data_IF_269693323987
#
_entry.id   IF_269693323987
#
_cell.length_a   1.000
_cell.length_b   1.000
_cell.length_c   1.000
_cell.angle_alpha   90.00
_cell.angle_beta   90.00
_cell.angle_gamma   90.00
#
_symmetry.space_group_name_H-M   'P 1'
#
loop_
_entity.id
_entity.type
_entity.pdbx_description
1 polymer ?
#
# COMPACT_ATOMS: atom_id res chain seq x y z
N UNK A 1 -28.02 -1.95 33.24
CA UNK A 1 -28.18 -1.16 31.84
C UNK A 1 -26.96 -0.26 31.77
N UNK A 2 -26.55 -0.39 30.68
CA UNK A 2 -24.92 0.77 30.36
C UNK A 2 -25.12 2.17 30.42
N UNK A 3 -24.45 2.55 31.23
CA UNK A 3 -24.06 3.66 31.41
C UNK A 3 -22.75 3.79 30.89
N UNK A 4 -22.77 4.95 29.88
CA UNK A 4 -21.39 5.71 29.25
C UNK A 4 -20.56 6.44 30.74
N UNK A 5 -19.74 5.55 30.63
CA UNK A 5 -18.85 5.64 31.88
C UNK A 5 -17.79 7.13 31.73
N UNK A 6 -17.73 7.68 30.77
CA UNK A 6 -17.14 9.52 30.63
C UNK A 6 -18.01 10.38 30.54
N UNK A 7 -19.65 10.51 30.80
CA UNK A 7 -20.42 11.61 30.62
C UNK A 7 -21.80 11.36 31.48
N UNK A 8 -22.31 10.10 32.12
CA UNK A 8 -23.02 10.03 33.02
C UNK A 8 -24.41 9.73 32.24
N UNK A 9 -24.38 10.00 31.17
CA UNK A 9 -26.01 9.98 30.08
C UNK A 9 -26.12 8.58 29.60
N UNK A 10 -27.19 8.54 29.86
CA UNK A 10 -28.03 6.81 29.14
C UNK A 10 -27.84 6.98 28.04
N UNK A 11 -27.39 5.89 27.27
CA UNK A 11 -27.25 5.96 26.03
C UNK A 11 -28.64 5.67 25.38
N UNK A 12 -29.08 6.52 24.10
CA UNK A 12 -30.09 6.55 23.70
C UNK A 12 -30.29 4.99 22.67
N UNK A 13 -31.62 4.73 22.40
CA UNK A 13 -31.75 3.16 22.78
C UNK A 13 -32.88 3.12 21.43
N UNK A 14 -32.66 2.29 20.31
CA UNK A 14 -33.71 1.55 19.72
C UNK A 14 -35.39 2.07 19.98
N UNK A 15 -35.53 1.41 21.36
CA UNK A 15 -36.49 1.52 22.07
C UNK A 15 -36.48 3.15 22.30
N UNK A 16 -36.11 3.67 22.67
CA UNK A 16 -36.25 4.95 22.99
C UNK A 16 -36.96 5.74 21.56
N UNK A 17 -35.99 5.63 20.52
CA UNK A 17 -36.62 6.05 19.20
C UNK A 17 -38.01 5.54 18.79
N UNK A 18 -38.05 4.21 19.29
CA UNK A 18 -39.85 3.89 18.59
C UNK A 18 -40.47 4.41 19.47
N UNK A 19 -40.43 4.45 20.79
CA UNK A 19 -41.41 5.34 21.50
C UNK A 19 -41.06 6.86 20.94
N UNK A 20 -40.77 7.66 20.89
CA UNK A 20 -40.64 8.79 20.37
C UNK A 20 -41.39 8.54 19.03
N UNK A 21 -40.60 8.04 17.89
CA UNK A 21 -41.16 7.98 16.76
C UNK A 21 -42.78 7.29 16.48
N UNK A 22 -43.66 6.53 17.73
CA UNK A 22 -44.95 6.16 17.79
C UNK A 22 -44.71 5.22 17.43
N UNK A 23 -43.90 3.89 17.10
CA UNK A 23 -44.10 2.35 16.52
C UNK A 23 -43.53 1.96 16.98
N UNK A 24 -43.57 0.28 16.86
CA UNK A 24 -43.02 -0.88 17.12
C UNK A 24 -41.47 -0.65 17.26
N UNK A 25 -41.11 -1.55 18.09
CA UNK A 25 -39.50 -1.35 18.64
C UNK A 25 -38.74 -2.44 16.92
N UNK A 26 -39.83 -3.48 16.55
CA UNK A 26 -38.59 -4.01 15.55
C UNK A 26 -39.44 -3.07 14.12
N UNK A 27 -40.18 -2.34 14.41
CA UNK A 27 -40.31 -1.08 12.85
C UNK A 27 -39.20 -0.31 13.44
N UNK A 28 -38.96 -0.14 14.29
CA UNK A 28 -37.59 1.23 14.32
C UNK A 28 -36.44 0.28 14.28
N UNK A 29 -36.54 -0.93 14.14
CA UNK A 29 -34.86 -1.80 14.06
C UNK A 29 -35.01 -1.34 13.00
N UNK A 30 -35.83 -2.06 12.12
CA UNK A 30 -35.99 -2.17 10.87
C UNK A 30 -36.06 -1.28 10.06
N UNK A 31 -36.22 -0.06 9.97
CA UNK A 31 -35.93 1.40 9.36
C UNK A 31 -34.74 2.00 9.60
N UNK A 32 -34.19 1.87 11.08
CA UNK A 32 -32.69 2.38 11.47
C UNK A 32 -31.38 1.04 10.58
N UNK A 33 -32.11 0.04 10.54
CA UNK A 33 -31.26 -1.19 10.00
C UNK A 33 -31.02 -0.86 8.49
N UNK A 34 -31.81 -0.31 7.78
CA UNK A 34 -31.88 -0.40 6.00
C UNK A 34 -32.33 -1.59 5.91
N UNK A 35 -33.56 -2.33 6.43
CA UNK A 35 -34.13 -3.48 6.69
C UNK A 35 -35.47 -3.64 5.96
N UNK A 36 -36.04 -4.50 5.43
CA UNK A 36 -36.93 -5.18 5.02
C UNK A 36 -38.12 -3.43 4.32
N UNK A 37 -39.81 -3.89 4.60
CA UNK A 37 -40.73 -2.94 4.19
C UNK A 37 -41.06 -2.13 5.45
N UNK A 38 -41.06 -0.41 4.71
CA UNK A 38 -42.08 0.65 5.16
C UNK A 38 -42.11 1.49 4.96
N UNK A 39 -43.19 2.03 5.29
CA UNK A 39 -43.72 3.21 4.52
C UNK A 39 -42.67 4.53 4.59
N UNK A 40 -43.20 5.58 3.56
CA UNK A 40 -42.00 6.28 3.82
C UNK A 40 -42.34 6.99 4.70
N UNK A 41 -43.80 7.49 5.56
CA UNK A 41 -44.00 8.42 6.06
C UNK A 41 -43.48 7.80 7.57
N UNK A 42 -43.58 6.42 7.35
CA UNK A 42 -42.90 5.41 8.91
C UNK A 42 -41.23 5.93 8.99
N UNK A 43 -41.06 5.61 7.92
CA UNK A 43 -39.38 5.99 7.77
C UNK A 43 -39.19 7.46 8.26
N UNK A 44 -39.55 8.62 7.45
CA UNK A 44 -39.53 9.73 7.83
C UNK A 44 -39.58 10.21 9.69
N UNK A 45 -40.80 9.52 10.06
CA UNK A 45 -40.93 9.88 11.25
C UNK A 45 -39.84 8.98 12.12
N UNK A 46 -39.35 7.50 12.11
CA UNK A 46 -38.55 6.80 12.65
C UNK A 46 -37.05 8.11 12.69
N UNK A 47 -36.53 8.38 11.08
CA UNK A 47 -35.11 9.11 11.10
C UNK A 47 -35.25 10.21 11.68
N UNK A 48 -36.33 11.03 11.81
CA UNK A 48 -36.53 12.43 13.21
C UNK A 48 -36.13 12.03 14.15
N UNK A 49 -37.28 10.78 14.63
CA UNK A 49 -37.30 10.45 16.12
C UNK A 49 -35.64 10.27 16.66
N UNK A 50 -35.11 9.69 15.62
CA UNK A 50 -33.14 9.19 15.69
C UNK A 50 -32.57 11.00 15.97
N UNK A 51 -32.60 11.46 14.54
CA UNK A 51 -31.96 12.58 14.83
C UNK A 51 -32.51 13.64 16.01
N UNK A 52 -33.55 13.93 16.64
CA UNK A 52 -33.90 14.72 17.45
C UNK A 52 -33.47 14.04 18.85
N UNK A 53 -33.09 12.83 19.28
CA UNK A 53 -32.71 11.93 20.26
C UNK A 53 -30.92 12.26 20.51
N UNK A 54 -30.76 12.18 19.12
CA UNK A 54 -28.98 11.99 18.92
C UNK A 54 -29.09 10.81 19.41
N UNK A 55 -29.59 9.60 18.32
CA UNK A 55 -29.54 8.10 18.31
C UNK A 55 -28.21 7.86 17.25
N UNK A 56 -27.30 7.11 17.48
CA UNK A 56 -26.42 6.87 17.03
C UNK A 56 -26.79 5.14 16.69
N UNK A 57 -27.04 4.45 15.49
CA UNK A 57 -27.29 3.07 15.30
C UNK A 57 -25.98 2.69 16.03
N UNK A 58 -26.23 1.42 16.65
CA UNK A 58 -25.15 0.39 16.98
C UNK A 58 -24.39 -0.57 16.05
N UNK A 59 -23.35 -0.02 14.99
CA UNK A 59 -22.65 -0.75 14.43
C UNK A 59 -22.87 -1.94 14.66
N UNK A 60 -22.14 -2.62 15.89
CA UNK A 60 -22.27 -3.99 16.28
C UNK A 60 -23.48 -4.50 16.35
N UNK A 61 -24.88 -3.85 16.98
CA UNK A 61 -25.99 -4.16 16.33
C UNK A 61 -26.56 -4.73 15.06
N UNK A 62 -25.92 -3.65 14.24
CA UNK A 62 -26.49 -3.61 12.76
C UNK A 62 -25.40 -4.61 12.12
N UNK A 63 -24.30 -5.01 12.43
CA UNK A 63 -23.28 -6.03 12.17
C UNK A 63 -24.20 -7.53 12.45
N UNK A 64 -24.45 -7.65 13.75
CA UNK A 64 -25.30 -8.81 14.33
C UNK A 64 -27.04 -9.23 13.27
N UNK A 65 -27.22 -8.53 12.64
CA UNK A 65 -28.62 -8.57 12.33
C UNK A 65 -28.16 -8.62 10.55
N UNK A 66 -27.11 -7.87 10.45
CA UNK A 66 -27.31 -7.87 8.57
C UNK A 66 -25.82 -9.21 8.48
N UNK A 67 -25.09 -9.47 9.15
CA UNK A 67 -23.99 -10.20 8.59
C UNK A 67 -23.12 -9.38 8.41
N UNK A 68 -23.14 -8.21 7.96
CA UNK A 68 -22.34 -7.25 7.49
C UNK A 68 -22.01 -5.87 8.14
N UNK A 69 -20.23 -5.80 8.82
CA UNK A 69 -20.49 -4.78 9.01
C UNK A 69 -19.89 -3.19 8.34
N UNK A 70 -19.91 -3.29 7.00
CA UNK A 70 -20.14 -2.21 5.86
C UNK A 70 -18.51 -1.57 6.17
N UNK A 71 -17.81 -2.25 6.54
CA UNK A 71 -16.08 -1.90 6.47
C UNK A 71 -14.88 -3.07 6.24
N UNK A 72 -13.88 -2.21 5.19
CA UNK A 72 -13.09 -3.46 5.01
C UNK A 72 -11.71 -2.62 5.85
N UNK A 73 -10.85 -3.87 6.04
CA UNK A 73 -9.18 -3.33 6.44
C UNK A 73 -8.42 -3.38 5.66
N UNK A 74 -7.39 -2.16 5.72
CA UNK A 74 -6.08 -2.22 5.00
C UNK A 74 -4.71 -2.38 5.54
N UNK A 75 -4.16 -2.94 5.29
CA UNK A 75 -2.32 -3.18 6.07
C UNK A 75 -1.59 -3.08 5.23
N UNK A 76 -1.03 -1.87 6.01
CA UNK A 76 0.20 -0.79 4.39
C UNK A 76 1.46 -1.45 5.19
N UNK A 77 2.59 -1.46 4.55
CA UNK A 77 3.59 -1.75 5.35
C UNK A 77 4.19 -0.86 5.82
N UNK A 78 4.17 0.34 5.31
CA UNK A 78 4.83 1.64 6.37
C UNK A 78 4.05 2.80 5.85
N UNK A 79 3.06 3.48 7.15
CA UNK A 79 2.93 4.97 7.17
C UNK A 79 3.25 5.83 6.87
N UNK A 80 4.40 5.71 6.99
CA UNK A 80 5.23 7.26 6.76
C UNK A 80 5.40 7.40 5.17
N UNK A 81 5.80 5.83 4.30
CA UNK A 81 5.77 5.89 3.53
C UNK A 81 4.63 6.62 2.36
N UNK A 82 5.34 7.70 1.29
CA UNK A 82 4.01 8.22 0.65
C UNK A 82 3.25 7.43 -0.41
N UNK A 83 4.23 6.46 -0.79
CA UNK A 83 3.45 5.32 -1.46
C UNK A 83 1.84 4.69 -1.13
N UNK A 84 2.52 4.14 0.35
CA UNK A 84 1.09 3.40 1.41
C UNK A 84 -0.04 4.96 1.29
N UNK A 85 0.12 5.74 1.38
CA UNK A 85 -0.60 7.20 2.21
C UNK A 85 -1.72 7.37 0.68
N UNK A 86 -0.97 7.58 -0.69
CA UNK A 86 -1.52 7.49 -1.88
C UNK A 86 -2.63 5.79 -2.68
N UNK A 87 -2.19 5.07 -2.25
CA UNK A 87 -2.85 3.79 -2.10
C UNK A 87 -3.99 3.65 -1.40
N UNK A 88 -3.72 3.83 -0.65
CA UNK A 88 -4.99 3.87 1.03
C UNK A 88 -5.62 5.21 0.26
N UNK A 89 -5.48 6.17 0.04
CA UNK A 89 -6.23 7.07 -0.57
C UNK A 89 -6.94 6.67 -1.31
N UNK A 90 -6.69 6.14 -2.57
CA UNK A 90 -7.11 5.53 -3.70
C UNK A 90 -8.01 4.44 -3.43
N UNK A 91 -7.70 3.63 -2.48
CA UNK A 91 -8.67 2.32 -1.51
C UNK A 91 -10.17 3.36 -1.17
N UNK A 92 -9.83 4.14 -0.17
CA UNK A 92 -10.82 4.82 0.41
C UNK A 92 -11.25 5.59 -0.31
N UNK A 93 -11.34 6.19 -1.20
CA UNK A 93 -11.90 6.81 -2.34
C UNK A 93 -13.15 5.85 -2.97
N UNK A 94 -12.54 4.64 -3.21
CA UNK A 94 -13.52 3.63 -3.99
C UNK A 94 -14.55 2.79 -2.86
N UNK A 95 -13.94 2.62 -1.60
CA UNK A 95 -15.00 2.06 -0.30
C UNK A 95 -15.57 3.15 -0.06
N UNK A 96 -15.21 4.22 0.41
CA UNK A 96 -16.50 5.30 0.79
C UNK A 96 -17.54 5.17 -0.34
N UNK A 97 -17.39 5.30 -2.28
CA UNK A 97 -18.07 5.61 -2.99
C UNK A 97 -19.47 4.02 -2.38
N UNK A 98 -18.90 3.04 -2.48
CA UNK A 98 -19.38 1.55 -2.33
C UNK A 98 -20.20 1.72 -1.10
N UNK A 99 -20.13 2.43 -0.24
CA UNK A 99 -20.66 2.89 1.64
C UNK A 99 -19.76 1.53 2.31
N UNK A 100 -18.35 1.59 2.14
CA UNK A 100 -17.72 1.31 3.33
C UNK A 100 -16.81 2.06 3.99
N UNK A 101 -16.69 1.80 4.91
CA UNK A 101 -15.39 2.53 6.10
C UNK A 101 -14.75 1.81 5.53
N UNK A 102 -12.80 2.67 6.02
CA UNK A 102 -11.42 1.72 5.88
C UNK A 102 -10.97 1.89 7.14
N UNK A 103 -10.41 0.61 7.17
CA UNK A 103 -9.55 0.22 8.37
C UNK A 103 -8.16 0.23 8.54
N UNK A 104 -7.86 1.41 9.13
CA UNK A 104 -6.17 1.36 8.44
C UNK A 104 -5.48 0.68 9.80
N UNK A 105 -4.70 -0.34 9.10
CA UNK A 105 -2.98 -1.23 9.64
C UNK A 105 -2.30 -1.05 9.59
N UNK A 106 -1.05 -0.57 10.42
CA UNK A 106 0.55 -0.96 9.70
C UNK A 106 1.66 -2.08 10.30
N UNK A 107 1.91 -2.66 9.11
CA UNK A 107 2.42 -4.15 9.43
C UNK A 107 4.27 -3.60 9.82
N UNK A 108 4.84 -2.37 9.80
CA UNK A 108 6.47 -2.10 9.84
C UNK A 108 7.32 -3.39 9.02
N UNK A 109 6.26 -3.53 7.75
CA UNK A 109 6.89 -4.24 7.02
C UNK A 109 7.49 -5.94 7.67
N UNK A 110 6.60 -6.37 9.00
CA UNK A 110 6.76 -7.36 10.18
C UNK A 110 6.08 -8.27 9.79
N UNK A 111 6.19 -9.89 9.49
CA UNK A 111 5.24 -10.58 10.18
C UNK A 111 4.48 -10.70 10.44
N UNK A 112 5.20 -10.83 11.54
CA UNK A 112 4.42 -10.87 13.35
C UNK A 112 3.36 -9.86 13.42
N UNK A 113 3.67 -8.48 13.13
CA UNK A 113 2.89 -7.16 13.11
C UNK A 113 1.59 -7.54 12.02
N UNK A 114 1.93 -7.93 11.02
CA UNK A 114 0.76 -8.46 10.28
C UNK A 114 0.02 -9.78 10.54
N UNK A 115 0.30 -10.47 10.86
CA UNK A 115 -0.66 -11.50 11.95
C UNK A 115 -1.22 -10.62 12.64
N UNK A 116 -0.86 -9.71 13.55
CA UNK A 116 -1.67 -9.39 14.65
C UNK A 116 -2.61 -8.14 14.13
N UNK A 117 -2.45 -7.68 13.17
CA UNK A 117 -3.23 -6.63 12.34
C UNK A 117 -4.45 -7.47 11.71
N UNK A 118 -4.49 -8.53 10.88
CA UNK A 118 -5.10 -9.48 10.36
C UNK A 118 -6.32 -10.09 11.39
N UNK A 119 -5.60 -10.38 12.78
CA UNK A 119 -6.29 -10.99 13.81
C UNK A 119 -7.43 -9.99 14.18
N UNK A 120 -6.76 -8.26 14.38
CA UNK A 120 -7.33 -7.29 14.81
C UNK A 120 -8.60 -7.09 13.84
N UNK A 121 -7.93 -6.74 12.74
CA UNK A 121 -9.22 -7.04 11.43
C UNK A 121 -10.48 -7.95 11.46
N UNK A 122 -10.34 -9.25 11.62
CA UNK A 122 -11.10 -10.42 11.86
C UNK A 122 -11.81 -10.48 12.99
N UNK A 123 -11.40 -10.20 14.53
CA UNK A 123 -12.22 -9.45 15.26
C UNK A 123 -13.17 -8.48 15.77
N UNK A 124 -12.92 -7.65 14.90
CA UNK A 124 -13.36 -6.50 14.43
C UNK A 124 -14.57 -7.23 12.78
N UNK A 125 -14.74 -7.73 12.80
CA UNK A 125 -15.41 -8.97 11.38
C UNK A 125 -15.84 -7.54 10.50
N UNK A 126 -14.46 -6.88 9.97
CA UNK A 126 -14.35 -6.44 8.70
C UNK A 126 -14.78 -7.16 7.86
N UNK A 127 -15.70 -6.82 6.36
CA UNK A 127 -15.94 -7.58 5.38
C UNK A 127 -15.13 -7.88 4.62
N UNK A 128 -14.10 -7.73 3.98
CA UNK A 128 -12.55 -7.55 3.47
C UNK A 128 -11.77 -7.26 3.99
N UNK A 129 -11.00 -7.61 3.51
CA UNK A 129 -8.99 -6.95 3.74
C UNK A 129 -8.19 -6.16 2.46
N UNK A 130 -7.29 -5.53 2.48
CA UNK A 130 -6.33 -5.01 1.50
C UNK A 130 -5.00 -5.63 2.26
N UNK A 131 -4.21 -5.95 1.35
CA UNK A 131 -2.87 -6.38 2.01
C UNK A 131 -1.65 -6.00 1.48
N UNK A 132 -0.75 -5.29 1.81
CA UNK A 132 0.07 -5.08 1.15
C UNK A 132 1.17 -6.06 1.82
N UNK A 133 1.56 -7.56 1.50
CA UNK A 133 1.84 -8.35 2.60
C UNK A 133 4.00 -7.83 2.81
N UNK A 134 3.81 -8.38 4.29
CA UNK A 134 5.23 -8.02 4.62
C UNK A 134 6.40 -8.82 4.51
N UNK A 135 5.85 -10.02 3.66
CA UNK A 135 6.74 -11.08 2.66
C UNK A 135 5.87 -11.99 1.77
N UNK A 136 6.55 -11.95 0.49
CA UNK A 136 6.36 -12.58 -0.16
C UNK A 136 6.54 -14.28 -0.32
N UNK A 137 7.40 -14.17 0.30
CA UNK A 137 8.40 -15.67 0.17
C UNK A 137 7.22 -16.60 1.96
N UNK A 138 6.94 -16.21 2.65
CA UNK A 138 6.32 -16.72 3.87
C UNK A 138 4.65 -15.72 4.14
N UNK A 139 3.61 -16.33 3.61
CA UNK A 139 2.74 -16.23 3.95
C UNK A 139 1.93 -16.77 4.99
N UNK A 140 2.36 -17.48 5.41
CA UNK A 140 1.51 -17.73 6.57
C UNK A 140 0.77 -16.77 7.52
N UNK A 141 1.12 -15.77 8.00
CA UNK A 141 0.52 -14.77 8.36
C UNK A 141 -0.96 -14.21 7.51
N UNK A 142 -1.27 -14.56 6.29
CA UNK A 142 -1.47 -14.40 5.41
C UNK A 142 -3.04 -15.32 5.54
N UNK A 143 -2.74 -16.91 5.62
CA UNK A 143 -3.45 -17.85 5.63
C UNK A 143 -4.39 -17.83 6.26
N UNK A 144 -4.19 -17.99 7.40
CA UNK A 144 -5.30 -17.78 8.75
C UNK A 144 -6.91 -16.77 7.99
N UNK A 145 -6.29 -15.76 7.64
CA UNK A 145 -7.77 -14.65 6.76
C UNK A 145 -8.42 -15.23 5.81
N UNK A 146 -7.85 -16.34 4.59
CA UNK A 146 -8.05 -16.78 3.45
C UNK A 146 -8.71 -18.55 3.98
N UNK A 147 -8.39 -18.73 4.72
CA UNK A 147 -8.90 -20.09 5.35
C UNK A 147 -10.32 -19.89 6.29
N UNK A 148 -10.20 -18.44 6.88
CA UNK A 148 -11.83 -17.84 7.29
C UNK A 148 -12.73 -17.31 6.42
N UNK A 149 -12.27 -17.81 5.37
CA UNK A 149 -13.23 -17.20 4.15
C UNK A 149 -13.54 -15.66 3.76
N UNK A 150 -12.87 -15.31 4.48
CA UNK A 150 -12.55 -13.70 4.36
C UNK A 150 -12.30 -13.00 2.55
N UNK A 151 -13.01 -12.62 2.11
CA UNK A 151 -12.09 -12.05 0.64
C UNK A 151 -11.15 -10.87 1.10
N UNK A 152 -9.79 -11.67 0.45
CA UNK A 152 -8.68 -10.84 0.57
C UNK A 152 -8.14 -10.57 -1.17
N UNK A 153 -7.46 -9.35 -1.37
CA UNK A 153 -7.51 -8.65 -1.99
C UNK A 153 -5.16 -8.52 -2.28
N UNK A 154 -4.43 -8.68 -2.36
CA UNK A 154 -2.53 -8.04 -2.13
C UNK A 154 -2.53 -7.01 -3.44
N UNK A 155 -1.91 -6.15 -2.35
CA UNK A 155 -1.90 -4.83 -3.36
C UNK A 155 -0.18 -4.27 -3.43
N UNK A 156 0.51 -3.96 -4.65
CA UNK A 156 2.13 -3.47 -4.26
C UNK A 156 2.71 -4.91 -4.51
N UNK A 157 2.65 -6.14 -3.71
CA UNK A 157 3.72 -7.16 -3.56
C UNK A 157 2.43 -8.37 -3.79
N UNK A 158 2.99 -9.49 -4.17
CA UNK A 158 2.49 -10.29 -4.02
C UNK A 158 2.95 -11.66 -2.93
N UNK A 159 1.95 -12.78 -2.54
CA UNK A 159 2.81 -13.98 -1.63
C UNK A 159 2.82 -14.97 -2.52
N UNK A 160 3.71 -15.65 -2.24
CA UNK A 160 3.83 -17.08 -2.66
C UNK A 160 3.05 -17.85 -2.54
N UNK A 161 2.04 -18.77 -3.20
CA UNK A 161 1.26 -19.91 -2.64
C UNK A 161 -0.25 -19.53 -2.20
N UNK A 162 -0.34 -18.39 -2.56
CA UNK A 162 -1.65 -17.57 -2.50
C UNK A 162 -2.92 -17.41 -3.14
N UNK A 163 -3.70 -17.95 -3.43
CA UNK A 163 -4.53 -17.74 -4.91
C UNK A 163 -5.53 -17.27 -4.84
N UNK A 164 -5.21 -15.50 -4.55
CA UNK A 164 -6.06 -14.72 -4.49
C UNK A 164 -5.51 -13.18 -4.98
N UNK A 165 -6.59 -12.09 -5.47
CA UNK A 165 -6.63 -11.12 -6.06
C UNK A 165 -5.26 -9.89 -6.06
N UNK A 166 -4.20 -9.81 -7.16
CA UNK A 166 -3.32 -9.39 -6.97
C UNK A 166 -3.58 -8.23 -8.02
N UNK A 167 -2.92 -6.74 -7.43
CA UNK A 167 -2.64 -5.59 -8.14
C UNK A 167 -1.32 -4.98 -7.62
N UNK A 168 -0.53 -4.61 -8.65
CA UNK A 168 0.72 -4.44 -8.62
C UNK A 168 1.02 -3.81 -9.50
N UNK A 169 2.23 -2.96 -9.66
CA UNK A 169 3.19 -2.11 -10.68
C UNK A 169 3.76 -3.21 -11.39
N UNK A 170 3.94 -2.64 -12.75
CA UNK A 170 5.22 -3.42 -13.64
C UNK A 170 6.58 -2.74 -13.48
N UNK A 171 6.68 -3.82 -12.02
CA UNK A 171 8.27 -3.19 -11.68
C UNK A 171 8.86 -3.80 -12.62
N UNK A 172 9.64 -4.69 -13.08
CA UNK A 172 10.51 -5.48 -13.92
C UNK A 172 10.85 -4.59 -15.00
N UNK A 173 9.80 -3.89 -15.66
CA UNK A 173 9.77 -3.08 -16.76
C UNK A 173 10.46 -2.06 -16.42
N UNK A 174 9.70 -1.07 -15.38
CA UNK A 174 9.69 0.25 -14.57
C UNK A 174 11.59 0.06 -14.34
N UNK A 175 12.05 -0.85 -13.78
CA UNK A 175 13.58 -0.83 -13.44
C UNK A 175 14.33 -1.07 -14.62
N UNK A 176 13.96 -2.37 -16.04
CA UNK A 176 14.98 -2.11 -16.69
C UNK A 176 14.75 -0.69 -17.90
N UNK A 177 13.87 -0.12 -17.53
CA UNK A 177 13.49 1.38 -18.19
C UNK A 177 14.67 2.15 -17.64
N UNK A 178 15.20 2.45 -16.24
CA UNK A 178 15.45 3.35 -15.67
C UNK A 178 17.45 2.93 -15.76
N UNK A 179 17.18 1.49 -15.21
CA UNK A 179 18.64 1.75 -15.92
C UNK A 179 18.91 1.65 -17.37
N UNK A 180 18.07 1.33 -18.49
CA UNK A 180 18.55 1.51 -19.98
C UNK A 180 18.82 3.25 -20.08
N UNK A 181 17.91 4.19 -19.34
CA UNK A 181 18.94 5.68 -19.57
C UNK A 181 19.81 6.22 -18.91
N UNK A 182 20.26 4.96 -17.96
CA UNK A 182 21.48 5.21 -17.66
C UNK A 182 22.80 4.49 -18.31
N UNK A 183 22.32 3.53 -18.88
CA UNK A 183 23.30 2.76 -19.85
C UNK A 183 23.33 3.81 -21.61
N UNK A 184 22.25 4.31 -21.50
CA UNK A 184 22.14 5.26 -23.03
C UNK A 184 22.80 6.26 -22.36
N UNK A 185 23.14 7.10 -21.52
CA UNK A 185 23.68 8.09 -21.02
C UNK A 185 25.43 8.17 -20.50
N UNK A 186 26.02 6.68 -20.77
CA UNK A 186 27.26 6.11 -20.80
C UNK A 186 27.79 5.23 -19.77
N UNK A 187 26.62 5.47 -18.70
CA UNK A 187 27.07 4.71 -17.35
C UNK A 187 27.03 3.27 -17.43
N UNK A 188 28.08 2.47 -16.82
CA UNK A 188 28.41 1.14 -16.74
C UNK A 188 28.97 1.09 -15.07
N UNK A 189 28.90 1.75 -14.32
CA UNK A 189 28.90 1.81 -13.03
C UNK A 189 28.30 2.47 -11.97
N UNK A 190 26.63 1.79 -12.15
CA UNK A 190 25.51 2.08 -11.65
C UNK A 190 25.24 0.95 -10.68
N UNK A 191 24.90 2.01 -9.29
CA UNK A 191 24.26 0.99 -8.19
C UNK A 191 22.48 1.25 -7.82
N UNK A 192 22.30 -0.02 -7.59
CA UNK A 192 21.28 -0.16 -6.80
C UNK A 192 21.03 -0.08 -5.29
N UNK A 193 19.92 0.83 -4.82
CA UNK A 193 19.69 0.61 -3.82
C UNK A 193 18.48 0.80 -2.73
N UNK A 194 18.22 -0.18 -2.24
CA UNK A 194 16.84 -0.82 -1.34
C UNK A 194 17.30 -0.61 -0.08
N UNK A 195 15.98 -1.33 0.56
CA UNK A 195 15.88 -1.44 1.91
C UNK A 195 15.07 -2.62 2.01
N UNK A 196 15.29 -3.91 2.54
CA UNK A 196 14.69 -4.90 2.97
C UNK A 196 14.94 -5.74 4.14
N UNK A 197 13.98 -5.36 5.09
CA UNK A 197 14.52 -6.07 5.90
C UNK A 197 14.83 -6.98 6.49
N UNK A 198 15.98 -7.85 6.48
CA UNK A 198 16.96 -8.88 7.53
C UNK A 198 17.20 -9.18 5.87
N UNK A 199 17.68 -8.20 5.22
CA UNK A 199 18.53 -8.82 3.51
C UNK A 199 20.04 -8.85 4.09
N UNK A 200 20.00 -10.41 3.20
CA UNK A 200 21.85 -10.42 3.35
C UNK A 200 22.18 -9.71 2.22
N UNK A 201 23.16 -9.88 1.80
CA UNK A 201 24.13 -9.33 0.33
C UNK A 201 22.79 -10.66 -0.97
N UNK A 202 23.16 -9.36 -2.25
CA UNK A 202 22.28 -10.10 -3.08
C UNK A 202 22.87 -10.75 -3.88
N UNK A 203 22.62 -12.27 -4.12
CA UNK A 203 22.77 -12.72 -4.79
C UNK A 203 21.66 -13.38 -5.94
N UNK A 204 22.38 -13.74 -7.50
CA UNK A 204 21.50 -13.60 -8.67
C UNK A 204 21.05 -14.88 -7.65
N UNK A 205 19.66 -14.71 -8.56
CA UNK A 205 18.58 -16.07 -8.64
C UNK A 205 18.21 -16.31 -7.15
N UNK A 206 18.47 -15.33 -5.88
CA UNK A 206 17.62 -15.73 -5.09
C UNK A 206 16.76 -14.59 -4.82
N UNK A 207 15.72 -15.35 -4.46
CA UNK A 207 14.02 -14.30 -4.35
C UNK A 207 14.23 -13.69 -3.15
N UNK A 208 13.63 -12.40 -3.23
CA UNK A 208 14.04 -11.79 -2.12
C UNK A 208 12.40 -11.46 -1.73
N UNK A 209 12.62 -11.23 0.05
CA UNK A 209 11.13 -10.76 0.54
C UNK A 209 9.99 -10.17 0.34
N UNK A 210 10.93 -9.05 -0.46
CA UNK A 210 9.61 -7.90 -1.02
C UNK A 210 9.59 -8.49 -2.88
N UNK A 211 8.58 -8.56 -3.39
CA UNK A 211 8.25 -9.24 -5.02
C UNK A 211 8.74 -7.38 -5.64
N UNK A 212 8.09 -6.67 -5.09
CA UNK A 212 8.06 -5.27 -5.91
C UNK A 212 9.71 -5.21 -5.62
N UNK A 213 10.37 -5.25 -4.93
CA UNK A 213 12.11 -5.14 -4.81
C UNK A 213 12.36 -5.66 -5.55
N UNK A 214 12.14 -7.67 -5.33
CA UNK A 214 12.70 -8.37 -6.36
C UNK A 214 12.61 -8.31 -8.02
N UNK A 215 11.07 -7.77 -8.23
CA UNK A 215 11.39 -7.09 -9.80
C UNK A 215 12.19 -5.86 -10.10
N UNK A 216 12.40 -5.45 -9.74
CA UNK A 216 13.19 -3.89 -9.50
C UNK A 216 14.85 -4.42 -9.86
N UNK A 217 14.97 -5.61 -9.13
CA UNK A 217 16.39 -5.61 -9.13
C UNK A 217 16.94 -6.90 -10.08
N UNK A 218 15.93 -7.56 -10.37
CA UNK A 218 16.04 -8.42 -11.59
C UNK A 218 15.76 -7.22 -13.28
N UNK A 219 14.44 -6.44 -12.99
CA UNK A 219 14.76 -5.69 -14.53
C UNK A 219 16.17 -4.81 -14.58
N UNK A 220 16.73 -4.41 -13.61
CA UNK A 220 18.16 -3.24 -13.34
C UNK A 220 19.43 -4.47 -13.73
N UNK A 221 19.31 -5.65 -13.10
CA UNK A 221 20.54 -6.80 -13.41
C UNK A 221 20.50 -6.77 -14.69
N UNK A 222 19.14 -7.33 -15.41
CA UNK A 222 18.76 -7.67 -16.74
C UNK A 222 19.27 -6.67 -17.52
N UNK A 223 18.61 -5.71 -17.19
CA UNK A 223 19.27 -4.55 -18.19
C UNK A 223 20.65 -4.21 -18.63
N UNK A 224 21.31 -4.34 -17.05
CA UNK A 224 23.30 -4.28 -17.13
C UNK A 224 23.75 -5.57 -18.16
N UNK A 225 23.11 -6.45 -17.93
CA UNK A 225 23.99 -7.82 -18.40
C UNK A 225 23.45 -7.72 -19.63
N UNK A 226 22.36 -7.48 -19.82
CA UNK A 226 22.19 -7.07 -22.00
C UNK A 226 22.87 -6.42 -22.77
N UNK A 227 23.61 -5.07 -21.81
CA UNK A 227 24.56 -3.88 -22.22
C UNK A 227 25.95 -4.77 -22.63
N UNK A 228 26.33 -5.86 -21.60
CA UNK A 228 27.49 -6.34 -21.18
C UNK A 228 28.43 -5.83 -20.20
N UNK A 229 27.43 -5.04 -19.12
CA UNK A 229 28.31 -4.95 -17.98
C UNK A 229 28.83 -5.99 -17.18
N UNK A 230 30.07 -5.98 -17.01
CA UNK A 230 30.55 -7.24 -16.54
C UNK A 230 30.12 -7.48 -14.82
N UNK A 231 29.66 -8.25 -13.82
CA UNK A 231 29.38 -8.35 -12.61
C UNK A 231 28.01 -7.18 -12.82
N UNK A 232 26.56 -7.67 -13.35
CA UNK A 232 25.96 -6.35 -13.43
C UNK A 232 25.20 -6.18 -11.79
N UNK A 233 25.45 -7.34 -10.89
CA UNK A 233 24.88 -7.53 -9.38
C UNK A 233 25.78 -6.62 -8.39
N UNK A 234 26.73 -6.24 -9.00
CA UNK A 234 27.96 -6.06 -8.27
C UNK A 234 27.72 -4.91 -7.59
N UNK A 235 27.12 -3.88 -7.58
CA UNK A 235 26.29 -2.74 -6.90
C UNK A 235 25.08 -2.56 -6.45
N UNK A 236 24.56 -3.78 -6.54
CA UNK A 236 23.33 -3.78 -5.60
C UNK A 236 23.62 -3.88 -4.09
N UNK A 237 22.85 -3.19 -3.34
CA UNK A 237 22.41 -3.19 -1.92
C UNK A 237 21.32 -2.83 -1.75
N UNK A 238 20.97 -3.80 -0.65
CA UNK A 238 19.63 -4.11 0.03
C UNK A 238 19.64 -3.82 1.36
N UNK A 239 20.70 -2.83 2.06
CA UNK A 239 20.69 -2.33 2.97
C UNK A 239 19.27 -2.23 4.23
N UNK A 240 19.53 -1.76 5.81
CA UNK A 240 18.27 -1.07 6.46
C UNK A 240 18.22 0.23 5.86
N UNK A 241 16.82 0.88 6.41
CA UNK A 241 17.13 2.11 5.54
C UNK A 241 17.98 3.27 6.37
N UNK A 242 18.16 2.87 7.75
CA UNK A 242 19.29 3.88 8.39
C UNK A 242 20.49 3.66 8.00
N UNK A 243 21.44 2.40 7.35
CA UNK A 243 22.26 2.06 6.41
C UNK A 243 22.74 3.13 4.86
N UNK A 244 21.48 4.00 4.54
CA UNK A 244 21.49 4.26 3.31
C UNK A 244 22.27 5.07 3.24
N UNK A 245 22.92 6.19 4.08
CA UNK A 245 24.27 7.28 3.93
C UNK A 245 25.33 6.63 4.23
N UNK A 246 25.49 5.22 4.87
CA UNK A 246 26.75 4.61 4.91
C UNK A 246 27.33 4.02 3.40
N UNK A 247 26.07 3.42 2.72
CA UNK A 247 25.94 2.64 1.79
C UNK A 247 26.21 3.27 0.56
N UNK A 248 25.58 4.58 0.58
CA UNK A 248 26.04 5.52 -0.85
C UNK A 248 27.16 6.14 -0.54
N UNK A 249 27.87 6.56 0.28
CA UNK A 249 29.57 6.59 1.18
C UNK A 249 30.44 6.05 0.48
N UNK A 250 29.80 4.29 0.74
CA UNK A 250 31.15 3.51 0.07
C UNK A 250 30.69 3.35 -1.53
N UNK A 251 29.32 3.33 -1.96
CA UNK A 251 29.22 3.12 -3.26
C UNK A 251 30.15 4.68 -4.06
N UNK A 252 30.00 5.65 -3.35
CA UNK A 252 31.14 6.71 -3.91
C UNK A 252 32.34 6.74 -3.92
N UNK A 253 33.25 6.07 -3.04
CA UNK A 253 34.25 5.83 -2.72
C UNK A 253 34.56 4.53 -3.91
N UNK A 254 34.00 3.55 -4.27
CA UNK A 254 33.72 2.53 -4.77
C UNK A 254 33.81 2.85 -6.41
N UNK A 255 34.01 4.81 -6.61
CA UNK A 255 33.57 4.91 -7.69
C UNK A 255 32.41 4.80 -8.37
N UNK A 256 30.67 4.53 -8.20
CA UNK A 256 30.16 4.51 -8.46
C UNK A 256 30.00 5.89 -9.29
N UNK A 257 28.83 6.15 -10.25
CA UNK A 257 28.63 7.27 -11.53
C UNK A 257 27.08 7.58 -11.71
N UNK A 258 26.32 6.17 -11.26
CA UNK A 258 24.90 6.68 -11.13
C UNK A 258 24.33 5.80 -10.34
N UNK A 259 23.41 6.14 -9.52
CA UNK A 259 22.17 5.26 -8.10
C UNK A 259 20.31 5.45 -8.88
N UNK A 260 20.11 3.94 -8.83
CA UNK A 260 18.98 3.83 -8.87
C UNK A 260 18.28 3.34 -7.35
N UNK A 261 17.50 4.44 -7.08
CA UNK A 261 17.08 4.16 -5.74
C UNK A 261 15.28 4.04 -5.83
N UNK A 262 14.99 2.51 -5.19
CA UNK A 262 13.88 1.88 -5.10
C UNK A 262 12.75 2.16 -5.21
N UNK A 263 12.38 3.28 -3.52
CA UNK A 263 11.56 4.65 -3.69
C UNK A 263 11.75 5.93 -3.36
N UNK A 264 10.95 6.64 -3.07
CA UNK A 264 11.12 8.32 -3.19
C UNK A 264 11.78 8.35 -1.49
N UNK A 265 11.59 7.33 -0.55
CA UNK A 265 12.35 7.76 1.17
C UNK A 265 13.83 7.19 0.61
N UNK A 266 14.32 5.91 -0.27
CA UNK A 266 15.59 5.49 -0.32
C UNK A 266 16.84 7.00 -1.34
N UNK A 267 15.87 7.42 -2.08
CA UNK A 267 16.15 8.47 -3.36
C UNK A 267 16.48 9.96 -2.28
N UNK A 268 15.59 9.89 -1.55
CA UNK A 268 15.42 11.43 -0.45
C UNK A 268 17.19 10.99 0.27
N UNK A 269 17.12 9.93 1.07
CA UNK A 269 18.12 9.91 1.64
C UNK A 269 19.42 9.80 0.76
N UNK A 270 19.37 9.16 -0.63
CA UNK A 270 20.80 9.47 -1.47
C UNK A 270 21.12 10.76 -1.67
N UNK A 271 20.00 11.58 -1.94
CA UNK A 271 20.26 12.67 -2.51
C UNK A 271 20.94 13.50 -1.18
N UNK A 272 20.49 13.68 -0.14
CA UNK A 272 21.04 14.49 1.10
C UNK A 272 22.48 13.48 0.93
N UNK A 273 22.58 12.58 1.11
CA UNK A 273 24.06 12.09 1.03
C UNK A 273 25.00 12.51 0.30
N UNK A 274 24.98 12.54 -0.73
CA UNK A 274 25.25 13.07 -1.75
C UNK A 274 25.35 14.28 -1.87
N UNK A 275 25.13 15.25 -1.33
CA UNK A 275 25.01 16.69 -0.75
C UNK A 275 25.90 16.87 -0.11
N UNK A 276 25.92 16.12 1.50
CA UNK A 276 26.34 16.12 2.01
C UNK A 276 28.17 15.46 1.87
N UNK A 277 28.12 14.82 0.96
CA UNK A 277 29.76 14.64 0.74
C UNK A 277 30.36 15.28 -0.74
N UNK A 278 29.43 16.66 -0.98
CA UNK A 278 29.72 17.92 -2.00
C UNK A 278 29.56 16.83 -3.44
N UNK A 279 29.02 16.38 -3.82
CA UNK A 279 28.72 15.06 -5.11
C UNK A 279 27.49 15.77 -5.61
N UNK A 280 27.73 16.76 -6.82
CA UNK A 280 26.94 17.13 -7.54
C UNK A 280 25.98 16.27 -8.31
N UNK A 281 24.68 16.48 -8.40
CA UNK A 281 23.68 15.48 -9.54
C UNK A 281 23.66 16.96 -10.92
N UNK A 282 23.37 16.18 -11.35
CA UNK A 282 23.90 14.73 -11.86
C UNK A 282 25.84 14.98 -12.18
N UNK A 283 26.20 16.12 -12.54
CA UNK A 283 27.63 16.26 -13.01
C UNK A 283 28.17 15.17 -12.33
N UNK A 284 28.41 14.70 -10.66
CA UNK A 284 29.46 13.69 -10.78
C UNK A 284 28.60 12.67 -10.15
N UNK A 285 27.42 12.25 -10.13
CA UNK A 285 26.80 10.67 -9.41
C UNK A 285 25.13 11.37 -10.43
N UNK A 286 25.03 10.30 -11.48
CA UNK A 286 23.27 10.53 -11.74
C UNK A 286 22.43 9.69 -10.71
N UNK A 287 21.17 10.11 -10.30
CA UNK A 287 20.20 9.84 -9.40
C UNK A 287 19.12 9.40 -10.11
N UNK A 288 18.29 8.11 -9.93
CA UNK A 288 17.15 7.90 -10.84
C UNK A 288 16.23 7.50 -9.54
N UNK A 289 15.36 7.15 -9.10
CA UNK A 289 13.92 6.50 -8.58
C UNK A 289 12.81 5.97 -9.22
N UNK A 290 12.16 5.30 -8.17
CA UNK A 290 10.88 5.02 -8.26
C UNK A 290 10.32 6.19 -7.53
N UNK A 291 8.83 6.26 -7.37
CA UNK A 291 7.90 7.31 -7.52
C UNK A 291 8.15 8.52 -7.91
N UNK A 292 7.00 9.03 -7.89
CA UNK A 292 6.96 10.76 -8.11
C UNK A 292 6.58 11.54 -7.13
N UNK A 293 7.46 11.44 -6.16
CA UNK A 293 6.88 12.32 -4.95
C UNK A 293 7.25 13.49 -5.19
N UNK A 294 6.72 14.71 -3.95
CA UNK A 294 6.56 16.41 -4.66
C UNK A 294 8.30 16.82 -4.33
N UNK A 295 9.10 16.42 -3.36
CA UNK A 295 10.29 16.88 -3.63
C UNK A 295 11.36 16.20 -4.55
N UNK A 296 10.64 15.20 -5.47
CA UNK A 296 11.31 14.71 -6.80
C UNK A 296 11.44 15.99 -7.72
N UNK A 297 10.40 17.03 -7.76
CA UNK A 297 10.30 17.71 -8.88
C UNK A 297 10.82 19.50 -7.68
N UNK A 298 10.55 19.25 -6.58
CA UNK A 298 11.00 20.34 -6.07
C UNK A 298 12.78 20.73 -5.51
N UNK A 299 13.24 19.74 -5.91
CA UNK A 299 14.85 19.53 -5.49
C UNK A 299 15.22 20.12 -6.99
N UNK A 300 16.38 21.00 -6.93
CA UNK A 300 17.18 21.07 -7.82
C UNK A 300 18.70 20.43 -8.29
N UNK A 301 18.61 19.92 -9.14
CA UNK A 301 18.22 19.39 -9.91
C UNK A 301 16.70 18.55 -9.51
N UNK A 302 15.51 18.64 -10.56
CA UNK A 302 14.72 17.62 -10.27
C UNK A 302 15.24 16.19 -10.68
N UNK A 303 14.52 15.24 -9.80
CA UNK A 303 14.22 14.10 -9.83
C UNK A 303 13.73 13.33 -10.77
N UNK A 304 14.28 12.25 -12.26
CA UNK A 304 14.22 11.44 -13.05
C UNK A 304 13.46 10.37 -12.23
N UNK A 305 12.68 9.77 -12.19
CA UNK A 305 11.50 8.98 -12.04
C UNK A 305 10.26 8.31 -12.72
N UNK A 306 10.54 6.38 -12.11
CA UNK A 306 9.74 5.57 -13.05
C UNK A 306 8.00 6.11 -11.69
N UNK A 307 7.49 7.39 -12.20
CA UNK A 307 6.16 7.37 -11.60
C UNK A 307 4.81 5.92 -11.82
N UNK A 308 4.57 5.14 -10.37
CA UNK A 308 3.84 4.66 -10.33
C UNK A 308 2.78 5.11 -10.31
N UNK A 309 1.56 4.02 -10.96
CA UNK A 309 0.02 4.50 -10.53
C UNK A 309 -0.33 4.37 -9.64
N UNK A 310 0.14 5.31 -8.41
CA UNK A 310 -0.35 4.30 -7.07
C UNK A 310 -1.96 4.31 -6.11
N UNK A 311 -2.10 5.41 -6.78
CA UNK A 311 -3.52 6.16 -6.69
C UNK A 311 -4.17 4.58 -6.66
N UNK A 312 -4.79 4.52 -8.71
CA UNK A 312 -4.81 3.45 -9.11
C UNK A 312 -5.06 2.10 -8.79
N UNK A 313 -3.55 1.58 -8.17
CA UNK A 313 -3.33 0.14 -7.35
C UNK A 313 -3.87 0.65 -6.29
N UNK A 314 -4.27 1.40 -5.56
CA UNK A 314 -5.09 1.15 -4.01
C UNK A 314 -6.45 1.35 -4.89
N UNK A 315 -7.29 1.37 -5.50
CA UNK A 315 -8.31 1.93 -5.81
C UNK A 315 -8.64 1.12 -6.88
N UNK A 316 -7.97 0.34 -7.28
CA UNK A 316 -8.28 -0.91 -8.36
C UNK A 316 -8.10 -2.44 -7.18
N UNK A 317 -7.55 -2.33 -6.24
CA UNK A 317 -7.42 -3.88 -5.55
C UNK A 317 -8.85 -3.57 -4.21
N UNK A 318 -9.53 -2.20 -4.19
CA UNK A 318 -10.48 -2.14 -3.30
C UNK A 318 -11.82 -2.51 -4.29
N UNK A 319 -11.80 -1.81 -5.77
CA UNK A 319 -13.09 -2.84 -6.31
C UNK A 319 -12.94 -4.03 -6.59
N UNK A 320 -11.57 -4.44 -6.40
CA UNK A 320 -11.48 -6.16 -6.56
C UNK A 320 -12.20 -6.36 -5.13
N UNK A 321 -11.71 -6.04 -4.10
CA UNK A 321 -12.32 -6.87 -2.90
C UNK A 321 -13.60 -6.54 -2.88
N UNK A 322 -14.39 -5.36 -3.10
CA UNK A 322 -15.93 -5.07 -3.18
C UNK A 322 -16.54 -6.22 -3.84
N UNK A 323 -15.90 -6.12 -5.10
CA UNK A 323 -16.58 -7.40 -5.98
C UNK A 323 -16.92 -8.92 -5.45
N UNK A 324 -15.84 -9.31 -4.96
CA UNK A 324 -15.44 -10.35 -3.80
C UNK A 324 -16.20 -9.94 -2.52
N UNK A 325 -16.72 -9.46 -1.69
CA UNK A 325 -17.30 -9.45 -0.78
C UNK A 325 -18.92 -9.25 -1.79
N UNK A 326 -19.06 -8.99 -2.74
CA UNK A 326 -20.48 -9.38 -3.11
C UNK A 326 -21.13 -10.89 -3.77
N UNK A 327 -19.77 -11.26 -3.90
CA UNK A 327 -20.00 -12.87 -4.18
C UNK A 327 -19.41 -13.27 -5.46
N UNK A 328 -18.81 -12.19 -5.67
CA UNK A 328 -17.79 -12.83 -7.68
C UNK A 328 -17.69 -13.91 -7.27
N UNK A 329 -17.71 -14.76 -7.74
CA UNK A 329 -16.87 -16.54 -7.65
C UNK A 329 -15.70 -16.11 -9.02
N UNK A 330 -15.76 -15.48 -9.72
CA UNK A 330 -14.70 -15.59 -10.83
C UNK A 330 -13.30 -15.73 -10.53
N UNK A 331 -12.64 -16.16 -11.60
CA UNK A 331 -11.20 -16.65 -11.22
C UNK A 331 -10.65 -15.72 -10.32
N UNK A 332 -9.42 -15.97 -9.64
CA UNK A 332 -8.13 -15.05 -9.10
C UNK A 332 -7.88 -13.56 -10.70
N UNK A 333 -7.75 -12.67 -10.11
CA UNK A 333 -7.26 -11.69 -11.36
C UNK A 333 -5.59 -11.46 -10.71
N UNK A 334 -4.88 -10.60 -11.63
CA UNK A 334 -3.79 -10.68 -11.58
C UNK A 334 -3.46 -9.15 -12.23
N UNK A 335 -3.76 -8.24 -11.44
CA UNK A 335 -3.75 -7.07 -12.27
C UNK A 335 -2.66 -6.26 -12.37
N UNK A 336 -1.77 -5.90 -13.46
CA UNK A 336 -0.38 -5.59 -13.36
C UNK A 336 -0.56 -3.80 -13.56
N UNK A 337 0.01 -3.10 -13.75
CA UNK A 337 -0.35 -1.66 -13.78
C UNK A 337 0.79 -0.81 -14.42
N UNK A 338 1.16 -0.45 -15.95
CA UNK A 338 1.86 0.44 -16.62
C UNK A 338 2.79 1.38 -15.46
N UNK A 339 4.03 1.74 -15.51
CA UNK A 339 4.41 2.83 -14.93
C UNK A 339 4.89 3.50 -16.08
N UNK A 340 4.65 4.98 -15.84
CA UNK A 340 5.40 6.12 -16.35
C UNK A 340 6.61 6.65 -16.35
N UNK A 341 7.68 7.18 -16.95
CA UNK A 341 8.65 7.59 -17.00
C UNK A 341 7.99 9.36 -16.76
N UNK A 342 8.72 9.79 -15.64
CA UNK A 342 9.11 11.24 -15.79
C UNK A 342 10.85 12.04 -15.80
N UNK A 343 10.83 12.42 -16.78
CA UNK A 343 11.79 13.08 -17.05
C UNK A 343 12.23 14.19 -16.91
N UNK A 344 13.54 14.62 -16.04
CA UNK A 344 14.29 15.44 -15.24
C UNK A 344 15.49 15.51 -15.60
N UNK A 345 16.14 16.49 -14.99
CA UNK A 345 17.59 17.13 -15.14
C UNK A 345 18.23 15.98 -14.19
N UNK A 346 18.56 15.31 -13.71
CA UNK A 346 19.17 14.36 -12.53
C UNK A 346 19.85 13.76 -13.58
N UNK A 347 20.35 13.33 -14.86
CA UNK A 347 21.05 12.23 -15.59
C UNK A 347 22.22 13.21 -16.39
N UNK A 348 23.29 13.18 -16.59
CA UNK A 348 24.32 13.34 -17.23
C UNK A 348 25.31 12.21 -17.87
N UNK A 349 25.89 12.45 -18.63
CA UNK A 349 27.18 11.38 -19.34
C UNK A 349 28.50 11.59 -17.88
N UNK A 350 28.89 10.21 -17.68
CA UNK A 350 29.44 10.00 -16.80
C UNK A 350 30.51 10.89 -16.73
N UNK A 351 31.59 11.42 -15.92
CA UNK A 351 33.03 12.33 -16.18
C UNK A 351 33.59 11.35 -16.20
N UNK A 352 34.70 11.29 -17.85
CA UNK A 352 35.60 10.07 -17.44
C UNK A 352 36.87 10.27 -16.64
#
# INVERSE_FOLDING_TARGET
MPVDPLNGRREVTVSDVAAAAKVSKATAARVLGGYGAASEAVRDRVQAAAEQLGYHPNALAKTMTTGRSNSIGIIVGDIENPFFAQATRGAADVAKAAGYDLILLNSDEHAVAEENAISVLLAKRVDGILVAPASTTDPSSLREAVERARPMVLFDRVADGLDVDTVVADNLAGARRLAQLLLDAGHRRIAFVSTIAHADEYRVGVRLGSSSVDDRVRGFVGALADAGVDDPARFVRLNARDGVPAVVRALVDDGITAIVASDSLIAQAAFRELRTLGRRIPDDVSLVAFDDADWTSLSAPGITVMAQPIHEIGAEAARLLIRRIAGDGAPTEHVVLPQRLVDRESIAPPRS
#
